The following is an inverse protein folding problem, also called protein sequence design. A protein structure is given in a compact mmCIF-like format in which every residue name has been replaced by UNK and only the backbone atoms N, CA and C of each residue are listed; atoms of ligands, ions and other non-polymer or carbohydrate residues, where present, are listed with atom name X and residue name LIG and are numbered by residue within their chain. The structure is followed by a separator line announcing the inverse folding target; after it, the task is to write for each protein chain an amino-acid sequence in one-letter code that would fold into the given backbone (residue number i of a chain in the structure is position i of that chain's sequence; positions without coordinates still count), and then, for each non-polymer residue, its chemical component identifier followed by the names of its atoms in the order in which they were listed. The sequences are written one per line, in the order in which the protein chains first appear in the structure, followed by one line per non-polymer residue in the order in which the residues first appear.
data_IF_630534895272
#
_entry.id   IF_630534895272
#
_cell.length_a   1.000
_cell.length_b   1.000
_cell.length_c   1.000
_cell.angle_alpha   90.00
_cell.angle_beta   90.00
_cell.angle_gamma   90.00
#
_symmetry.space_group_name_H-M   'P 1'
#
loop_
_entity.id
_entity.type
_entity.pdbx_description
1 polymer ?
#
# COMPACT_ATOMS: atom_id res chain seq x y z
N UNK A 1 -11.89 -8.55 -14.38
CA UNK A 1 -10.96 -7.39 -14.19
C UNK A 1 -10.87 -6.01 -13.15
N UNK A 2 -12.40 -5.29 -13.53
CA UNK A 2 -12.85 -4.45 -12.28
C UNK A 2 -12.39 -4.97 -10.97
N UNK A 3 -12.91 -6.26 -10.58
CA UNK A 3 -12.91 -6.58 -9.35
C UNK A 3 -11.41 -6.67 -8.72
N UNK A 4 -10.38 -7.00 -9.78
CA UNK A 4 -8.89 -6.57 -8.89
C UNK A 4 -8.39 -5.26 -8.93
N UNK A 5 -8.72 -4.35 -9.88
CA UNK A 5 -8.14 -2.78 -9.40
C UNK A 5 -9.58 -2.43 -8.08
N UNK A 6 -10.60 -2.89 -8.32
CA UNK A 6 -11.09 -2.36 -6.71
C UNK A 6 -10.19 -2.69 -5.88
N UNK A 7 -10.61 -4.31 -5.46
CA UNK A 7 -9.44 -5.00 -4.48
C UNK A 7 -7.74 -4.20 -4.31
N UNK A 8 -7.27 -3.60 -5.43
CA UNK A 8 -5.85 -3.33 -5.09
C UNK A 8 -5.70 -1.58 -4.32
N UNK A 9 -7.21 -0.99 -5.34
CA UNK A 9 -7.23 0.19 -4.66
C UNK A 9 -7.84 0.11 -3.28
N UNK A 10 -8.25 -0.98 -2.66
CA UNK A 10 -8.62 -1.28 -1.35
C UNK A 10 -7.76 -0.84 -0.52
N UNK A 11 -6.76 -2.13 -0.90
CA UNK A 11 -5.31 -2.78 -0.62
C UNK A 11 -4.75 -1.15 -0.08
N UNK A 12 -4.09 -0.49 -1.06
CA UNK A 12 -3.84 1.04 -0.98
C UNK A 12 -4.24 2.05 -0.02
N UNK A 13 -5.63 2.10 -0.13
CA UNK A 13 -6.71 2.66 0.85
C UNK A 13 -6.52 2.43 2.23
N UNK A 14 -6.38 1.11 2.73
CA UNK A 14 -6.14 0.67 3.61
C UNK A 14 -5.30 1.04 4.97
N UNK A 15 -3.50 0.50 3.77
CA UNK A 15 -2.59 0.88 4.23
C UNK A 15 -2.02 2.13 4.49
N UNK A 16 -2.47 3.21 3.37
CA UNK A 16 -2.45 4.42 3.92
C UNK A 16 -2.86 4.97 5.45
N UNK A 17 -3.90 4.26 5.65
CA UNK A 17 -5.17 5.05 6.58
C UNK A 17 -4.37 4.14 7.82
N UNK A 18 -3.48 2.88 8.02
CA UNK A 18 -3.13 2.69 8.95
C UNK A 18 -1.51 3.06 9.21
N UNK A 19 -0.76 3.40 8.03
CA UNK A 19 -0.03 4.53 8.07
C UNK A 19 0.06 5.81 9.18
N UNK A 20 -1.15 6.42 8.67
CA UNK A 20 -1.38 7.34 8.81
C UNK A 20 -1.64 7.51 10.45
N UNK A 21 -2.48 6.50 11.10
CA UNK A 21 -2.96 5.84 11.93
C UNK A 21 -1.31 5.88 13.09
N UNK A 22 -0.76 4.90 12.50
CA UNK A 22 0.17 4.73 12.84
C UNK A 22 1.36 6.15 13.23
N UNK A 23 1.51 6.91 12.17
CA UNK A 23 2.07 8.51 12.56
C UNK A 23 1.60 8.91 13.87
N UNK A 24 0.21 9.13 13.45
CA UNK A 24 -0.14 10.07 14.55
C UNK A 24 0.29 9.48 15.91
N UNK A 25 0.25 8.16 16.39
CA UNK A 25 0.60 7.24 17.38
C UNK A 25 1.99 7.15 17.54
N UNK A 26 2.63 8.15 17.15
CA UNK A 26 4.34 8.25 17.45
C UNK A 26 3.78 9.29 18.75
N UNK A 27 4.60 8.48 19.86
CA UNK A 27 4.93 9.49 20.99
C UNK A 27 6.55 9.37 21.26
N UNK A 28 7.30 8.73 21.08
CA UNK A 28 8.62 8.84 20.21
C UNK A 28 9.12 7.51 21.95
N UNK A 29 8.47 6.64 21.65
CA UNK A 29 8.66 4.81 22.42
C UNK A 29 9.46 4.34 21.08
N UNK A 30 9.95 3.26 21.62
CA UNK A 30 10.44 2.54 20.80
C UNK A 30 9.47 1.57 20.14
N UNK A 31 8.34 1.00 21.26
CA UNK A 31 7.16 0.27 20.66
C UNK A 31 6.52 1.14 19.33
N UNK A 32 6.47 2.21 19.58
CA UNK A 32 5.66 3.04 18.47
C UNK A 32 6.38 3.19 16.96
N UNK A 33 7.73 3.60 17.67
CA UNK A 33 8.26 4.01 16.43
C UNK A 33 8.62 2.33 15.27
N UNK A 34 8.76 1.03 16.19
CA UNK A 34 8.09 0.06 15.51
C UNK A 34 6.92 -0.71 15.01
N UNK A 35 6.02 0.38 15.42
CA UNK A 35 4.70 0.26 15.25
C UNK A 35 4.75 0.95 13.48
N UNK A 36 5.13 2.10 13.70
CA UNK A 36 4.99 2.71 12.49
C UNK A 36 6.29 2.41 11.24
N UNK A 37 7.26 2.10 11.57
CA UNK A 37 7.97 0.99 10.46
C UNK A 37 7.39 -0.07 10.20
N UNK A 38 6.77 -0.80 10.37
CA UNK A 38 5.83 -1.99 10.18
C UNK A 38 4.79 -1.22 9.18
N UNK A 39 3.80 -0.53 9.63
CA UNK A 39 2.88 -0.05 8.80
C UNK A 39 3.57 0.78 7.21
N UNK A 40 4.78 1.33 7.40
CA UNK A 40 5.22 2.14 6.42
C UNK A 40 5.80 0.91 5.44
N UNK A 41 6.41 -0.37 6.00
CA UNK A 41 7.25 -1.76 5.35
C UNK A 41 5.78 -2.12 4.27
N UNK A 42 4.39 -2.09 5.12
CA UNK A 42 3.07 -2.61 4.53
C UNK A 42 2.86 -1.76 3.34
N UNK A 43 2.76 -0.56 3.31
CA UNK A 43 2.49 0.68 2.89
C UNK A 43 3.21 0.32 0.98
N UNK A 44 4.32 0.41 1.13
CA UNK A 44 5.64 0.15 0.25
C UNK A 44 5.17 -1.02 -0.40
N UNK A 45 5.04 -2.39 -0.02
CA UNK A 45 4.80 -3.15 -0.62
C UNK A 45 3.13 -3.56 -1.06
N UNK A 46 2.55 -3.15 -0.16
CA UNK A 46 0.74 -2.73 -1.31
C UNK A 46 1.46 -1.65 -2.83
N UNK A 47 2.17 -0.80 -2.67
CA UNK A 47 2.18 -0.11 -3.44
C UNK A 47 3.16 -0.60 -4.87
N UNK A 48 4.26 -1.78 -4.37
CA UNK A 48 4.70 -2.21 -5.51
C UNK A 48 4.20 -3.28 -6.07
N UNK A 49 3.16 -4.32 -5.42
CA UNK A 49 2.53 -4.99 -5.36
C UNK A 49 1.23 -4.64 -6.33
N UNK A 50 1.06 -3.57 -6.16
CA UNK A 50 0.12 -2.59 -7.47
C UNK A 50 0.48 -2.27 -8.74
N UNK A 51 1.74 -1.36 -8.70
CA UNK A 51 2.33 -1.45 -9.77
C UNK A 51 2.47 -2.42 -10.75
N UNK A 52 2.81 -3.41 -9.84
CA UNK A 52 3.79 -4.89 -10.60
C UNK A 52 2.11 -5.29 -11.52
N UNK A 53 1.27 -5.70 -10.97
CA UNK A 53 0.42 -6.15 -10.96
C UNK A 53 -0.72 -4.95 -12.28
N UNK A 54 -0.70 -3.84 -12.45
CA UNK A 54 -1.22 -3.00 -13.51
C UNK A 54 -0.20 -3.07 -14.25
N UNK A 55 1.25 -3.49 -14.43
CA UNK A 55 2.05 -3.28 -15.45
C UNK A 55 1.83 -4.85 -16.00
N UNK A 56 1.75 -5.54 -15.62
CA UNK A 56 1.38 -7.12 -15.76
C UNK A 56 0.13 -7.38 -16.47
N UNK A 57 -0.86 -6.19 -16.56
CA UNK A 57 -2.02 -6.52 -17.14
C UNK A 57 -1.95 -6.50 -18.81
N UNK A 58 -1.93 -7.60 -19.34
CA UNK A 58 -1.51 -7.72 -20.75
C UNK A 58 -2.55 -6.92 -21.73
N UNK A 59 -3.61 -6.37 -21.31
CA UNK A 59 -4.43 -5.31 -21.94
C UNK A 59 -3.81 -3.63 -22.18
N UNK A 60 -2.79 -3.60 -20.77
CA UNK A 60 -2.20 -2.30 -20.86
C UNK A 60 -0.96 -2.09 -22.31
N UNK A 61 -0.91 -3.48 -22.68
CA UNK A 61 0.54 -3.54 -23.63
C UNK A 61 0.35 -3.05 -25.31
N UNK A 62 -1.46 -2.65 -25.37
CA UNK A 62 -1.49 -2.49 -26.37
C UNK A 62 -1.89 -0.63 -26.79
N UNK A 63 -0.60 0.31 -26.42
CA UNK A 63 -0.63 1.77 -26.99
C UNK A 63 0.54 1.62 -27.42
N UNK A 64 1.40 1.46 -27.90
CA UNK A 64 2.16 2.53 -28.86
C UNK A 64 2.18 2.32 -30.56
#
# INVERSE_FOLDING_TARGET
MELHRLHLSALLMVTEADLRVARAALDGSEEARRRYAAALARAVAAKSVTEELLLADPRQVVRV
#
